data_IF_762920129538
#
_entry.id   IF_762920129538
#
_cell.length_a   1.000
_cell.length_b   1.000
_cell.length_c   1.000
_cell.angle_alpha   90.00
_cell.angle_beta   90.00
_cell.angle_gamma   90.00
#
_symmetry.space_group_name_H-M   'P 1'
#
loop_
_entity.id
_entity.type
_entity.pdbx_description
1 polymer ?
#
# COMPACT_ATOMS: atom_id res chain seq x y z
N UNK A 1 7.79 70.28 50.70
CA UNK A 1 8.69 69.94 49.76
C UNK A 1 9.45 68.48 49.71
N UNK A 2 8.69 68.35 48.97
CA UNK A 2 8.95 66.46 48.08
C UNK A 2 7.73 65.99 47.31
N UNK A 3 8.11 66.45 45.93
CA UNK A 3 7.33 65.99 44.74
C UNK A 3 7.77 65.81 43.68
N UNK A 4 8.56 66.69 43.55
CA UNK A 4 9.56 67.04 42.01
C UNK A 4 10.30 65.73 41.69
N UNK A 5 10.78 64.63 42.69
CA UNK A 5 12.03 63.72 42.55
C UNK A 5 11.39 62.44 41.11
N UNK A 6 9.97 62.69 41.79
CA UNK A 6 9.52 61.22 41.34
C UNK A 6 9.18 61.21 39.11
N UNK A 7 8.40 62.72 38.98
CA UNK A 7 8.59 62.32 37.44
C UNK A 7 9.50 62.48 36.24
N UNK A 8 10.86 62.94 37.09
CA UNK A 8 12.51 62.61 36.59
C UNK A 8 12.71 61.17 36.19
N UNK A 9 12.11 60.12 36.86
CA UNK A 9 12.90 59.00 36.62
C UNK A 9 11.98 58.16 35.72
N UNK A 10 10.56 58.32 35.44
CA UNK A 10 9.45 57.44 34.63
C UNK A 10 9.94 58.15 33.61
N UNK A 11 10.53 58.88 32.90
CA UNK A 11 10.82 59.99 31.57
C UNK A 11 12.88 59.29 31.33
N UNK A 12 13.31 57.82 31.99
CA UNK A 12 13.97 57.64 31.49
C UNK A 12 13.83 55.82 31.02
N UNK A 13 12.68 55.18 31.49
CA UNK A 13 12.30 54.05 30.44
C UNK A 13 12.72 53.99 29.57
N UNK A 14 13.17 53.87 28.46
CA UNK A 14 13.66 53.19 27.27
C UNK A 14 12.53 52.06 26.48
N UNK A 15 11.68 52.98 25.66
CA UNK A 15 10.84 51.93 24.73
C UNK A 15 11.02 50.84 24.63
N UNK A 16 10.17 49.48 25.28
CA UNK A 16 10.50 48.52 25.22
C UNK A 16 10.34 48.22 23.85
N UNK A 17 11.12 48.24 22.93
CA UNK A 17 11.56 48.05 21.52
C UNK A 17 10.21 46.69 20.90
N UNK A 18 9.72 46.52 20.35
CA UNK A 18 8.60 45.46 20.46
C UNK A 18 9.88 44.33 19.50
N UNK A 19 9.88 42.91 20.16
CA UNK A 19 11.39 42.35 19.71
C UNK A 19 11.52 41.59 18.01
N UNK A 20 12.54 42.49 17.73
CA UNK A 20 12.63 42.56 16.35
C UNK A 20 11.91 40.86 15.60
N UNK A 21 11.47 40.71 14.77
CA UNK A 21 11.04 39.74 14.18
C UNK A 21 12.47 38.57 13.48
N UNK A 22 12.46 38.07 14.53
CA UNK A 22 13.50 37.05 14.43
C UNK A 22 13.47 36.87 12.53
N UNK A 23 15.13 37.15 12.12
CA UNK A 23 14.99 37.01 10.13
C UNK A 23 15.05 35.66 10.65
N UNK A 24 13.98 35.17 9.71
CA UNK A 24 13.03 34.16 9.83
C UNK A 24 14.19 33.15 8.49
N UNK A 25 14.22 32.05 8.57
CA UNK A 25 15.50 31.19 7.56
C UNK A 25 14.71 31.29 6.40
N UNK A 26 14.73 31.50 4.90
CA UNK A 26 14.61 31.54 3.85
C UNK A 26 13.47 29.81 3.42
N UNK A 27 12.43 29.91 3.36
CA UNK A 27 11.50 29.03 3.20
C UNK A 27 11.43 28.17 4.80
N UNK A 28 11.29 28.69 6.02
CA UNK A 28 10.61 28.70 7.19
C UNK A 28 9.20 28.19 6.98
N UNK A 29 8.80 27.95 6.11
CA UNK A 29 7.69 27.40 6.33
C UNK A 29 7.36 25.84 6.12
N UNK A 30 8.44 25.51 4.95
CA UNK A 30 8.89 24.00 4.81
C UNK A 30 9.20 23.16 5.97
N UNK A 31 10.12 23.90 6.72
CA UNK A 31 10.59 23.38 7.51
C UNK A 31 10.49 22.42 8.88
N UNK A 32 9.36 22.45 9.24
CA UNK A 32 8.46 21.79 10.04
C UNK A 32 8.56 20.22 9.40
N UNK A 33 8.01 20.48 8.21
CA UNK A 33 7.36 19.41 7.19
C UNK A 33 8.99 18.10 6.76
N UNK A 34 9.77 19.13 6.65
CA UNK A 34 10.60 18.50 5.92
C UNK A 34 11.74 17.35 7.57
N UNK A 35 11.63 18.17 8.90
CA UNK A 35 12.10 18.05 10.06
C UNK A 35 10.91 16.25 10.10
N UNK A 36 9.77 16.77 10.10
CA UNK A 36 8.61 15.30 10.12
C UNK A 36 9.37 14.41 9.25
N UNK A 37 9.58 14.73 8.10
CA UNK A 37 9.74 13.63 7.08
C UNK A 37 10.92 13.04 7.41
N UNK A 38 12.35 14.26 7.74
CA UNK A 38 13.39 13.36 8.10
C UNK A 38 13.07 11.97 9.21
N UNK A 39 12.58 12.88 10.45
CA UNK A 39 12.42 11.61 11.37
C UNK A 39 11.86 10.82 10.82
N UNK A 40 11.04 10.69 10.11
CA UNK A 40 10.29 9.24 9.69
C UNK A 40 10.77 8.55 8.41
N UNK A 41 11.87 9.14 8.11
CA UNK A 41 12.97 8.29 6.74
C UNK A 41 14.20 7.65 7.99
N UNK A 42 14.40 8.51 9.05
CA UNK A 42 15.16 7.87 9.72
C UNK A 42 14.51 6.21 10.89
N UNK A 43 13.19 5.87 11.11
CA UNK A 43 12.63 5.55 11.40
C UNK A 43 12.39 4.28 10.49
N UNK A 44 12.26 4.78 8.99
CA UNK A 44 11.84 3.71 8.05
C UNK A 44 13.51 2.99 7.94
N UNK A 45 14.23 3.70 8.47
CA UNK A 45 16.28 3.18 8.09
C UNK A 45 16.16 1.94 9.29
N UNK A 46 15.57 2.60 10.47
CA UNK A 46 15.50 1.07 11.59
C UNK A 46 14.68 0.33 11.75
N UNK A 47 13.58 0.54 10.58
CA UNK A 47 12.53 -0.81 10.36
C UNK A 47 12.92 -0.80 9.14
N UNK A 48 13.97 -1.49 8.73
CA UNK A 48 14.16 -2.04 7.52
C UNK A 48 14.52 -3.96 7.84
N UNK A 49 14.16 -4.35 8.66
CA UNK A 49 14.27 -5.98 8.83
C UNK A 49 13.47 -6.68 7.88
N UNK A 50 13.64 -8.32 7.70
CA UNK A 50 13.33 -9.02 7.04
C UNK A 50 11.32 -9.08 7.35
N UNK A 51 10.91 -10.22 6.76
CA UNK A 51 9.43 -9.76 7.73
C UNK A 51 9.46 -10.91 8.60
N UNK A 52 8.66 -10.70 9.02
CA UNK A 52 8.34 -11.04 10.96
C UNK A 52 9.10 -11.12 11.73
N UNK A 53 10.48 -10.09 11.70
CA UNK A 53 11.58 -9.93 12.49
C UNK A 53 10.95 -8.40 13.28
N UNK A 54 11.65 -8.22 14.26
CA UNK A 54 11.69 -7.23 14.78
C UNK A 54 11.95 -6.30 14.03
N UNK A 55 11.36 -4.70 14.34
CA UNK A 55 11.38 -3.29 13.43
C UNK A 55 11.39 -4.19 11.88
N UNK A 56 10.63 -4.21 11.49
CA UNK A 56 9.74 -5.02 10.05
C UNK A 56 8.68 -3.94 9.32
N UNK A 57 8.97 -3.37 8.68
CA UNK A 57 8.36 -2.01 7.68
C UNK A 57 6.83 -2.90 8.04
N UNK A 58 6.28 -3.80 8.06
CA UNK A 58 4.99 -4.53 8.01
C UNK A 58 4.39 -4.38 9.24
N UNK A 59 5.16 -3.67 10.35
CA UNK A 59 4.80 -4.23 11.63
C UNK A 59 3.39 -3.02 11.92
N UNK A 60 2.53 -2.99 12.63
CA UNK A 60 1.45 -2.01 13.27
C UNK A 60 2.26 -1.22 14.11
N UNK A 61 3.17 -1.04 14.34
CA UNK A 61 4.23 0.10 15.34
C UNK A 61 4.82 1.03 14.11
N UNK A 62 5.06 0.21 13.03
CA UNK A 62 5.78 0.79 11.69
C UNK A 62 4.24 1.73 11.61
N UNK A 63 3.21 1.24 10.87
CA UNK A 63 2.09 1.38 9.72
C UNK A 63 1.69 2.57 10.33
N UNK A 64 1.62 2.46 11.71
CA UNK A 64 0.76 3.33 12.11
C UNK A 64 1.10 4.88 13.27
N UNK A 65 2.68 4.18 13.79
CA UNK A 65 2.58 5.12 14.44
C UNK A 65 4.05 6.15 14.07
N UNK A 66 4.99 5.48 12.93
CA UNK A 66 5.96 6.21 12.39
C UNK A 66 5.26 7.37 11.60
N UNK A 67 4.57 7.25 10.24
CA UNK A 67 3.49 8.44 9.86
C UNK A 67 2.83 9.33 11.32
N UNK A 68 2.26 9.12 12.43
CA UNK A 68 1.73 9.66 13.55
C UNK A 68 3.03 10.37 13.66
N UNK A 69 3.85 9.47 14.11
CA UNK A 69 5.37 10.70 14.89
C UNK A 69 5.58 11.89 13.74
N UNK A 70 5.68 11.58 12.52
CA UNK A 70 5.92 12.22 11.33
C UNK A 70 5.14 13.75 10.76
N UNK A 71 3.83 13.49 11.55
CA UNK A 71 2.49 14.20 12.05
C UNK A 71 3.03 15.39 13.50
N UNK A 72 3.24 14.40 13.96
CA UNK A 72 3.35 15.14 15.38
C UNK A 72 4.66 15.66 15.41
N UNK A 73 5.76 15.53 14.68
CA UNK A 73 6.90 16.24 14.95
C UNK A 73 6.94 17.72 13.87
N UNK A 74 6.31 17.42 12.79
CA UNK A 74 5.96 18.41 11.94
C UNK A 74 4.94 19.48 12.95
N UNK A 75 3.92 18.76 13.40
CA UNK A 75 2.89 20.35 14.02
C UNK A 75 4.01 20.88 15.25
N UNK A 76 4.44 20.07 16.00
CA UNK A 76 5.27 20.75 17.42
C UNK A 76 6.73 21.76 16.55
N UNK A 77 7.25 21.24 15.72
CA UNK A 77 8.24 22.21 14.86
C UNK A 77 7.20 23.45 14.68
N UNK A 78 6.10 23.82 13.89
CA UNK A 78 5.42 24.56 13.40
C UNK A 78 4.83 25.32 14.46
N UNK A 79 4.58 24.74 15.66
CA UNK A 79 4.09 25.65 16.74
C UNK A 79 4.80 26.04 17.64
N UNK A 80 5.90 25.66 17.34
CA UNK A 80 7.18 26.58 18.18
C UNK A 80 7.53 27.64 17.38
N UNK A 81 7.65 27.78 16.05
CA UNK A 81 7.63 29.26 15.36
C UNK A 81 6.43 30.05 15.12
N UNK A 82 5.09 29.51 15.18
CA UNK A 82 4.06 30.68 15.41
C UNK A 82 2.92 29.57 15.62
N UNK A 83 1.95 29.74 16.12
CA UNK A 83 0.70 29.10 16.71
C UNK A 83 -0.07 29.18 15.03
N UNK A 84 -0.33 27.99 14.97
CA UNK A 84 -1.39 27.45 13.76
C UNK A 84 -2.54 27.00 13.94
N UNK A 85 -3.34 27.05 12.67
CA UNK A 85 -4.69 26.57 12.74
C UNK A 85 -4.93 25.18 12.61
N UNK A 86 -6.44 24.38 13.05
CA UNK A 86 -6.93 23.42 13.38
C UNK A 86 -6.27 22.26 11.87
N UNK A 87 -6.67 22.99 10.76
CA UNK A 87 -6.83 22.68 9.18
C UNK A 87 -5.01 22.66 9.07
N UNK A 88 -4.17 23.52 9.88
CA UNK A 88 -2.45 23.12 9.39
C UNK A 88 -2.41 21.69 10.12
N UNK A 89 -3.09 21.11 11.47
CA UNK A 89 -2.82 20.22 11.93
C UNK A 89 -2.94 18.58 11.11
N UNK A 90 -3.93 18.95 10.10
CA UNK A 90 -4.24 17.54 9.33
C UNK A 90 -3.59 18.15 8.07
N UNK A 91 -3.46 18.74 7.02
CA UNK A 91 -2.58 18.89 5.48
C UNK A 91 -1.41 18.72 5.93
N UNK A 92 -0.81 19.24 6.69
CA UNK A 92 0.63 19.92 6.97
C UNK A 92 1.69 18.33 6.96
N UNK A 93 0.97 17.68 7.99
CA UNK A 93 1.36 16.13 8.16
C UNK A 93 0.85 15.04 6.41
N UNK A 94 0.22 15.67 5.82
CA UNK A 94 0.29 14.75 4.27
C UNK A 94 0.78 15.42 3.91
N UNK A 95 1.41 16.70 3.50
CA UNK A 95 3.07 17.04 2.68
C UNK A 95 3.66 16.00 3.49
N UNK A 96 3.90 16.25 4.46
CA UNK A 96 5.33 15.51 5.34
C UNK A 96 5.38 14.00 5.31
N UNK A 97 4.09 13.57 5.01
CA UNK A 97 4.09 12.05 4.89
C UNK A 97 4.41 11.91 3.28
N UNK A 98 3.53 12.57 2.36
CA UNK A 98 4.06 12.12 1.37
C UNK A 98 5.94 12.58 0.73
N UNK A 99 5.94 13.50 1.75
CA UNK A 99 8.13 13.89 1.61
C UNK A 99 8.19 12.90 2.06
N UNK A 100 7.93 12.08 2.99
CA UNK A 100 8.92 10.28 3.80
C UNK A 100 8.63 9.70 2.79
N UNK A 101 7.27 9.33 2.01
CA UNK A 101 7.45 8.65 1.28
C UNK A 101 8.08 8.73 -0.21
N UNK A 102 8.25 9.81 -0.71
CA UNK A 102 8.95 10.50 -1.96
C UNK A 102 10.28 9.98 -1.54
N UNK A 103 10.41 10.43 -0.25
CA UNK A 103 12.42 10.00 -0.01
C UNK A 103 12.60 8.57 -0.06
N UNK A 104 11.49 7.76 0.78
CA UNK A 104 12.02 6.23 0.52
C UNK A 104 11.93 5.89 -1.08
N UNK A 105 10.95 6.43 -1.88
CA UNK A 105 11.03 5.94 -3.22
C UNK A 105 12.12 6.53 -3.60
N UNK A 106 13.17 7.99 -3.70
CA UNK A 106 14.25 7.70 -3.91
C UNK A 106 15.04 7.59 -3.76
N UNK A 107 15.60 6.77 -2.62
CA UNK A 107 16.35 5.62 -2.46
C UNK A 107 16.45 4.52 -2.49
N UNK A 108 15.04 3.94 -3.44
CA UNK A 108 14.73 2.62 -3.73
C UNK A 108 14.60 1.73 -2.47
N UNK A 109 14.12 2.26 -1.43
CA UNK A 109 14.25 1.34 -0.07
C UNK A 109 12.42 0.77 -0.40
N UNK A 110 11.37 1.51 -0.65
CA UNK A 110 10.15 0.81 -1.25
C UNK A 110 9.89 0.47 -2.70
N UNK A 111 8.89 -0.17 -2.96
CA UNK A 111 8.08 -0.73 -4.22
C UNK A 111 7.05 0.71 -4.58
N UNK A 112 7.34 0.87 -5.77
CA UNK A 112 5.73 1.95 -6.00
C UNK A 112 4.27 1.41 -5.75
N UNK A 113 4.48 0.07 -5.74
CA UNK A 113 3.15 -0.40 -5.17
C UNK A 113 2.56 -0.22 -4.00
N UNK A 114 3.37 -0.39 -2.78
CA UNK A 114 3.48 -0.08 -1.45
C UNK A 114 3.12 1.15 -1.10
N UNK A 115 4.37 2.54 -2.11
CA UNK A 115 3.98 3.76 -1.87
C UNK A 115 2.54 4.33 -1.93
N UNK A 116 1.65 3.90 -3.29
CA UNK A 116 0.59 4.39 -3.57
C UNK A 116 -0.44 3.47 -2.75
N UNK A 117 -0.50 2.86 -2.22
CA UNK A 117 -1.44 1.80 -1.75
C UNK A 117 -1.40 2.22 0.08
N UNK A 118 0.14 2.50 0.38
CA UNK A 118 0.11 3.22 2.02
C UNK A 118 -0.11 4.32 2.38
N UNK A 119 0.01 5.73 1.09
CA UNK A 119 -0.09 6.78 1.32
C UNK A 119 -1.28 7.33 1.62
N UNK A 120 -2.35 6.96 1.49
CA UNK A 120 -3.78 7.12 2.53
C UNK A 120 -3.87 7.18 3.89
N UNK A 121 -3.03 5.92 4.16
CA UNK A 121 -2.93 5.36 5.29
C UNK A 121 -2.50 6.26 6.57
N UNK A 122 -0.71 6.29 5.91
CA UNK A 122 0.32 7.30 6.44
C UNK A 122 -0.26 9.03 6.71
N UNK A 123 -1.67 9.17 5.70
CA UNK A 123 -1.35 10.54 5.61
C UNK A 123 -2.95 10.51 6.82
N UNK A 124 -3.55 9.72 7.07
CA UNK A 124 -4.91 10.06 7.93
C UNK A 124 -3.70 9.59 9.47
N UNK A 125 -3.06 8.77 9.62
CA UNK A 125 -1.91 8.19 10.92
C UNK A 125 -0.94 9.78 11.39
N UNK A 126 -0.74 10.26 10.13
CA UNK A 126 -0.19 11.45 10.16
C UNK A 126 -1.12 12.51 10.87
N UNK A 127 -2.41 12.91 10.48
CA UNK A 127 -2.92 13.70 10.93
C UNK A 127 -3.57 13.70 11.91
N UNK A 128 -3.77 12.40 12.85
CA UNK A 128 -3.94 11.42 14.06
C UNK A 128 -3.08 11.89 14.87
N UNK A 129 -1.62 12.37 14.65
CA UNK A 129 -0.37 12.42 15.43
C UNK A 129 -0.05 13.82 15.55
N UNK A 130 -0.47 14.77 14.76
CA UNK A 130 -0.12 16.02 14.25
C UNK A 130 -1.12 16.80 14.75
N UNK A 131 -2.52 16.42 15.22
CA UNK A 131 -3.65 16.67 16.05
C UNK A 131 -3.58 16.70 17.40
N UNK A 132 -2.95 15.98 17.65
CA UNK A 132 -2.77 15.10 19.28
C UNK A 132 -1.43 16.02 19.73
N UNK A 133 -0.28 15.76 18.83
CA UNK A 133 0.43 17.12 19.54
C UNK A 133 0.09 18.37 19.44
N UNK A 134 -0.68 19.08 18.39
CA UNK A 134 -1.11 20.60 18.58
C UNK A 134 -2.36 20.73 19.79
N UNK A 135 -2.61 19.76 20.15
CA UNK A 135 -3.70 19.69 21.25
C UNK A 135 -2.87 20.03 22.18
N UNK A 136 -1.78 19.12 22.47
CA UNK A 136 -0.62 19.09 23.46
C UNK A 136 -0.52 20.40 23.22
N UNK A 137 0.43 21.03 22.79
CA UNK A 137 1.01 22.19 22.62
C UNK A 137 0.03 23.30 23.04
N UNK A 138 -1.36 23.49 22.70
CA UNK A 138 -2.30 24.16 23.04
C UNK A 138 -2.16 24.51 24.92
N UNK A 139 -2.79 22.81 24.93
CA UNK A 139 -2.82 22.55 26.74
C UNK A 139 -1.44 22.86 27.48
N UNK A 140 -0.29 22.76 27.18
CA UNK A 140 0.56 22.72 27.44
C UNK A 140 1.80 23.52 26.70
N UNK A 141 2.78 24.20 27.55
CA UNK A 141 4.15 25.12 27.34
C UNK A 141 4.91 24.30 26.03
N UNK A 142 4.64 23.64 25.32
CA UNK A 142 5.15 22.47 24.45
C UNK A 142 6.85 21.72 25.05
N UNK A 143 6.13 20.87 25.65
CA UNK A 143 7.43 20.18 26.43
C UNK A 143 8.00 18.91 25.59
N UNK A 144 8.90 18.98 25.70
CA UNK A 144 9.95 18.24 24.84
C UNK A 144 9.85 16.83 25.34
N UNK A 145 9.20 16.72 26.46
CA UNK A 145 9.10 15.23 26.59
C UNK A 145 7.59 14.41 25.64
N UNK A 146 6.82 15.39 25.75
CA UNK A 146 5.58 14.48 24.66
C UNK A 146 6.38 14.08 23.11
N UNK A 147 6.88 14.79 22.94
CA UNK A 147 7.82 14.75 21.15
C UNK A 147 8.65 13.65 21.57
N UNK A 148 9.18 13.47 22.56
CA UNK A 148 10.57 12.39 23.04
C UNK A 148 9.66 10.85 23.11
N UNK A 149 8.30 11.23 24.08
CA UNK A 149 7.50 9.81 24.08
C UNK A 149 6.91 9.40 23.04
N UNK A 150 6.44 10.16 21.88
CA UNK A 150 5.72 9.95 20.41
C UNK A 150 7.14 9.23 19.65
N UNK A 151 7.86 9.99 19.68
CA UNK A 151 9.39 8.82 18.69
C UNK A 151 9.47 8.08 19.09
N UNK A 152 9.61 7.53 20.60
CA UNK A 152 10.05 6.26 21.47
C UNK A 152 9.18 5.18 20.89
N UNK A 153 7.67 5.23 20.65
CA UNK A 153 6.74 4.97 20.63
C UNK A 153 6.36 3.80 19.68
N UNK A 154 7.20 3.77 18.33
CA UNK A 154 7.40 2.59 17.26
C UNK A 154 8.23 1.92 17.56
N UNK A 155 9.43 2.50 18.30
CA UNK A 155 10.59 1.76 18.38
C UNK A 155 10.30 0.94 19.90
N UNK A 156 9.72 1.14 20.76
CA UNK A 156 9.04 0.04 21.67
C UNK A 156 8.38 -1.09 21.72
N UNK A 157 7.47 -0.77 20.50
CA UNK A 157 6.37 -1.65 20.10
C UNK A 157 6.83 -2.19 18.93
N UNK A 158 7.94 -1.99 18.29
CA UNK A 158 8.38 -2.77 16.88
C UNK A 158 9.21 -3.56 17.55
N UNK A 159 9.75 -3.65 19.19
CA UNK A 159 10.62 -4.82 20.00
C UNK A 159 9.78 -5.93 20.14
N UNK A 160 8.37 -5.44 20.44
CA UNK A 160 7.38 -6.54 21.44
C UNK A 160 6.29 -6.88 20.53
N UNK A 161 5.56 -6.16 19.33
CA UNK A 161 5.21 -6.48 18.65
C UNK A 161 4.88 -7.81 18.00
N UNK A 162 6.21 -7.85 16.76
CA UNK A 162 6.69 -9.53 16.73
C UNK A 162 6.48 -10.59 17.50
N UNK A 163 6.04 -10.68 18.45
CA UNK A 163 5.87 -11.83 19.39
C UNK A 163 4.53 -11.69 19.59
N UNK A 164 3.80 -11.18 19.07
CA UNK A 164 2.21 -11.12 18.67
C UNK A 164 1.78 -11.53 17.57
N UNK A 165 1.14 -12.83 17.04
CA UNK A 165 0.59 -13.40 16.19
C UNK A 165 -0.21 -12.59 15.58
N UNK A 166 -0.20 -11.71 13.83
CA UNK A 166 -0.92 -11.63 13.30
C UNK A 166 -2.15 -12.00 13.07
N UNK A 167 -3.65 -11.71 13.07
CA UNK A 167 -4.90 -12.28 12.93
C UNK A 167 -4.82 -12.60 10.90
N UNK A 168 -4.74 -13.89 11.15
CA UNK A 168 -5.22 -14.06 9.79
C UNK A 168 -6.86 -13.65 9.34
N UNK A 169 -7.13 -13.39 8.08
CA UNK A 169 -8.39 -13.00 7.82
C UNK A 169 -8.34 -13.81 6.21
N UNK A 170 -9.47 -14.48 5.78
CA UNK A 170 -9.48 -14.92 4.42
C UNK A 170 -10.62 -14.48 3.73
N UNK A 171 -10.25 -13.99 2.46
CA UNK A 171 -11.47 -12.93 1.48
C UNK A 171 -11.32 -13.84 0.45
N UNK A 172 -12.37 -13.34 -0.34
CA UNK A 172 -12.61 -13.87 -1.72
C UNK A 172 -13.33 -12.86 -2.63
N UNK A 173 -13.38 -13.01 -3.69
CA UNK A 173 -13.87 -12.01 -4.97
C UNK A 173 -14.26 -12.77 -5.22
N UNK A 174 -15.42 -12.73 -6.44
CA UNK A 174 -15.86 -13.04 -7.97
C UNK A 174 -16.56 -12.26 -8.95
N UNK A 175 -16.20 -12.45 -10.45
CA UNK A 175 -16.97 -11.80 -11.30
C UNK A 175 -16.93 -12.33 -12.71
N UNK A 176 -18.06 -12.08 -12.69
CA UNK A 176 -18.78 -12.98 -14.17
C UNK A 176 -19.11 -12.14 -15.42
N UNK A 177 -18.97 -12.63 -16.30
CA UNK A 177 -19.49 -12.13 -17.86
C UNK A 177 -19.91 -13.00 -18.96
N UNK A 178 -20.60 -12.62 -19.78
CA UNK A 178 -20.66 -13.27 -21.15
C UNK A 178 -19.59 -12.68 -22.22
N UNK A 179 -19.45 -14.32 -22.73
CA UNK A 179 -18.72 -14.30 -23.71
C UNK A 179 -19.43 -15.04 -24.93
N UNK A 180 -19.47 -14.39 -26.29
CA UNK A 180 -20.33 -14.89 -27.61
C UNK A 180 -19.17 -15.96 -28.03
N UNK A 181 -18.95 -16.89 -27.34
CA UNK A 181 -18.29 -17.94 -27.74
C UNK A 181 -19.07 -19.34 -26.85
N UNK A 182 -18.70 -20.57 -27.75
CA UNK A 182 -19.24 -21.96 -27.24
C UNK A 182 -18.21 -22.56 -26.00
N UNK A 183 -18.11 -22.81 -24.73
CA UNK A 183 -17.70 -23.14 -24.27
C UNK A 183 -16.42 -23.87 -24.41
N UNK A 184 -16.16 -25.11 -25.15
CA UNK A 184 -15.14 -25.37 -25.68
C UNK A 184 -13.81 -24.07 -26.15
N UNK A 185 -14.43 -23.36 -26.59
CA UNK A 185 -13.45 -22.22 -27.06
C UNK A 185 -12.81 -21.06 -25.58
N UNK A 186 -14.37 -21.06 -25.30
CA UNK A 186 -13.51 -20.55 -23.62
C UNK A 186 -12.48 -21.10 -22.90
N UNK A 187 -12.88 -22.52 -22.83
CA UNK A 187 -12.16 -23.54 -22.05
C UNK A 187 -10.75 -23.42 -22.98
N UNK A 188 -10.11 -23.89 -24.32
CA UNK A 188 -9.32 -23.58 -25.18
C UNK A 188 -8.16 -22.33 -24.14
N UNK A 189 -8.90 -21.00 -24.30
CA UNK A 189 -8.13 -19.99 -24.02
C UNK A 189 -7.60 -19.58 -22.54
N UNK A 190 -9.00 -20.70 -21.66
CA UNK A 190 -8.16 -20.40 -20.03
C UNK A 190 -7.10 -21.50 -19.96
N UNK A 191 -6.72 -22.51 -20.43
CA UNK A 191 -5.87 -23.44 -20.37
C UNK A 191 -4.64 -23.38 -21.46
N UNK A 192 -4.63 -22.28 -23.10
CA UNK A 192 -3.33 -22.42 -23.56
C UNK A 192 -3.64 -20.75 -24.08
N UNK A 193 -3.41 -19.89 -22.90
CA UNK A 193 -3.48 -18.55 -22.97
C UNK A 193 -1.68 -18.37 -23.21
N UNK A 194 -1.58 -18.25 -24.54
CA UNK A 194 0.30 -17.76 -24.77
C UNK A 194 0.81 -16.32 -25.40
N UNK A 195 1.53 -15.86 -25.46
CA UNK A 195 1.75 -14.40 -26.00
C UNK A 195 1.11 -13.75 -25.42
N UNK A 196 0.51 -13.28 -24.09
CA UNK A 196 -0.18 -12.50 -23.77
C UNK A 196 0.41 -11.13 -24.05
N UNK A 197 -0.36 -9.81 -24.69
CA UNK A 197 0.59 -8.50 -25.43
C UNK A 197 -0.38 -7.45 -23.79
N UNK A 198 1.00 -6.78 -23.39
CA UNK A 198 0.13 -5.79 -22.97
C UNK A 198 -1.02 -5.17 -23.26
N UNK A 199 -1.22 -4.75 -24.46
CA UNK A 199 -2.23 -4.19 -25.10
C UNK A 199 -4.16 -5.20 -24.40
N UNK A 200 -3.73 -6.48 -24.22
CA UNK A 200 -4.58 -7.57 -23.97
C UNK A 200 -4.86 -7.38 -22.48
N UNK A 201 -4.37 -7.06 -21.64
CA UNK A 201 -4.39 -7.31 -20.34
C UNK A 201 -4.28 -5.74 -19.70
N UNK A 202 -3.75 -4.30 -20.12
CA UNK A 202 -3.45 -3.42 -19.30
C UNK A 202 -4.19 -2.32 -18.70
N UNK A 203 -5.28 -2.51 -18.61
CA UNK A 203 -6.34 -1.99 -18.52
C UNK A 203 -6.61 -2.25 -16.75
N UNK A 204 -6.00 -3.14 -16.25
CA UNK A 204 -6.36 -3.66 -14.61
C UNK A 204 -5.66 -2.58 -13.90
N UNK A 205 -5.85 -2.02 -13.37
CA UNK A 205 -5.38 -1.00 -12.14
C UNK A 205 -3.98 -1.43 -11.51
N UNK A 206 -3.98 -2.92 -11.23
CA UNK A 206 -2.36 -3.44 -10.58
C UNK A 206 -1.70 -3.43 -11.34
N UNK A 207 -1.40 -3.23 -13.22
CA UNK A 207 -0.44 -3.18 -13.64
C UNK A 207 0.14 -1.77 -13.93
N UNK A 208 -1.26 -0.75 -13.73
CA UNK A 208 -0.85 1.01 -13.91
C UNK A 208 -0.12 1.00 -12.66
N UNK A 209 -0.08 0.21 -11.24
CA UNK A 209 1.19 0.79 -10.17
C UNK A 209 2.48 -0.24 -10.27
N UNK A 210 2.11 -0.38 -11.11
CA UNK A 210 3.90 -1.12 -11.21
C UNK A 210 3.76 -3.00 -11.17
N UNK A 211 2.76 -3.54 -10.90
CA UNK A 211 2.86 -5.14 -10.53
C UNK A 211 2.68 -5.57 -12.43
N UNK A 212 3.61 -6.29 -12.09
CA UNK A 212 4.11 -7.39 -13.72
C UNK A 212 2.77 -8.07 -14.29
N UNK A 213 2.97 -7.96 -15.73
CA UNK A 213 1.42 -7.86 -16.55
C UNK A 213 1.46 -9.64 -16.78
N UNK A 214 0.94 -10.87 -17.19
CA UNK A 214 0.38 -11.81 -17.21
C UNK A 214 1.59 -11.81 -18.88
N UNK A 215 2.50 -13.10 -19.17
CA UNK A 215 2.91 -12.95 -20.27
C UNK A 215 2.53 -14.62 -20.70
N UNK A 216 2.09 -15.51 -20.09
CA UNK A 216 1.72 -16.82 -20.56
C UNK A 216 0.80 -17.36 -19.54
N UNK A 217 -0.21 -18.67 -19.65
CA UNK A 217 -0.88 -19.28 -18.55
C UNK A 217 -1.17 -20.33 -19.32
N UNK A 218 -0.17 -21.43 -19.19
CA UNK A 218 -0.34 -22.37 -19.97
C UNK A 218 -0.35 -23.72 -19.19
N UNK A 219 -1.83 -24.54 -19.47
CA UNK A 219 -1.74 -25.95 -18.59
C UNK A 219 -1.44 -27.21 -19.28
N UNK A 220 -0.75 -27.46 -18.53
CA UNK A 220 0.42 -28.56 -19.21
C UNK A 220 -0.05 -30.10 -18.40
N UNK A 221 0.59 -31.51 -18.64
CA UNK A 221 0.48 -32.86 -17.73
C UNK A 221 1.82 -32.94 -17.49
N UNK A 222 1.80 -32.82 -16.09
CA UNK A 222 3.08 -33.57 -15.56
C UNK A 222 2.90 -34.85 -14.57
N UNK A 223 3.74 -35.34 -14.35
CA UNK A 223 3.78 -36.75 -13.41
C UNK A 223 2.93 -36.69 -12.02
N UNK A 224 3.11 -35.13 -11.74
CA UNK A 224 2.07 -34.98 -10.10
C UNK A 224 0.79 -34.40 -10.55
N UNK A 225 0.15 -34.48 -11.39
CA UNK A 225 -1.18 -34.42 -12.29
C UNK A 225 -0.49 -32.79 -13.28
N UNK A 226 -2.26 -32.07 -13.35
CA UNK A 226 -2.21 -31.17 -14.36
C UNK A 226 -1.77 -30.14 -13.69
N UNK A 227 -1.14 -28.93 -14.74
CA UNK A 227 -0.53 -27.76 -13.88
C UNK A 227 -0.75 -26.56 -14.97
N UNK A 228 -0.96 -25.80 -14.27
CA UNK A 228 -0.70 -24.53 -14.88
C UNK A 228 0.59 -23.58 -15.01
N UNK A 229 1.42 -23.68 -15.65
CA UNK A 229 2.33 -22.58 -15.81
C UNK A 229 1.93 -21.34 -15.80
N UNK A 230 2.45 -20.68 -15.59
CA UNK A 230 2.19 -19.15 -14.88
C UNK A 230 4.03 -18.22 -15.51
N UNK A 231 3.91 -17.35 -16.83
CA UNK A 231 4.83 -16.60 -16.35
C UNK A 231 4.33 -15.00 -16.18
N UNK A 232 4.62 -14.23 -15.70
CA UNK A 232 4.46 -13.02 -16.36
C UNK A 232 5.74 -11.96 -16.20
N UNK A 233 5.87 -10.45 -16.72
CA UNK A 233 7.14 -10.10 -16.96
C UNK A 233 8.16 -9.84 -15.47
N UNK A 234 9.06 -9.35 -15.70
CA UNK A 234 10.29 -9.56 -14.75
C UNK A 234 10.65 -10.66 -14.52
N UNK A 235 10.37 -11.62 -15.14
CA UNK A 235 10.70 -13.38 -14.47
C UNK A 235 10.09 -13.87 -13.57
N UNK A 236 8.88 -12.97 -13.36
CA UNK A 236 8.00 -13.56 -12.28
C UNK A 236 7.32 -15.27 -13.07
N UNK A 237 7.21 -15.99 -11.82
CA UNK A 237 7.07 -17.73 -12.37
C UNK A 237 6.22 -18.53 -11.40
N UNK A 238 5.00 -18.69 -11.55
CA UNK A 238 4.52 -19.91 -10.48
C UNK A 238 3.68 -20.83 -10.91
N UNK A 239 3.20 -21.90 -10.18
CA UNK A 239 2.59 -22.63 -10.98
C UNK A 239 1.02 -22.44 -10.26
N UNK A 240 -0.30 -22.99 -11.30
CA UNK A 240 -1.27 -23.59 -10.56
C UNK A 240 -1.42 -24.58 -10.44
N UNK A 241 -1.97 -25.01 -9.64
CA UNK A 241 -2.04 -26.83 -9.39
C UNK A 241 -3.74 -27.02 -9.66
N UNK A 242 -3.70 -28.07 -10.69
CA UNK A 242 -5.50 -28.05 -10.71
C UNK A 242 -5.92 -29.22 -9.71
N UNK A 243 -6.87 -28.62 -8.93
CA UNK A 243 -7.25 -29.48 -8.33
C UNK A 243 -8.81 -30.13 -8.61
N UNK A 244 -9.72 -29.23 -9.60
CA UNK A 244 -10.59 -30.39 -10.00
C UNK A 244 -10.33 -29.26 -11.30
N UNK A 245 -11.31 -30.27 -12.04
CA UNK A 245 -11.12 -30.73 -14.02
C UNK A 245 -11.98 -31.16 -14.79
N UNK A 246 -13.06 -30.53 -14.70
CA UNK A 246 -14.32 -31.20 -15.70
C UNK A 246 -14.40 -29.90 -17.20
N UNK A 247 -13.95 -30.60 -17.90
CA UNK A 247 -14.08 -29.74 -19.66
C UNK A 247 -15.36 -28.75 -19.82
N UNK A 248 -14.92 -27.81 -20.07
CA UNK A 248 -15.77 -27.02 -20.50
C UNK A 248 -17.06 -26.36 -19.24
N UNK A 249 -16.62 -26.91 -18.55
CA UNK A 249 -17.70 -26.69 -17.31
C UNK A 249 -16.89 -25.85 -15.71
N UNK A 250 -16.03 -26.52 -15.29
CA UNK A 250 -15.50 -26.16 -13.88
C UNK A 250 -13.91 -26.66 -14.24
N UNK A 251 -12.71 -25.20 -13.46
CA UNK A 251 -11.72 -25.64 -13.73
C UNK A 251 -11.05 -24.63 -12.50
N UNK A 252 -10.70 -25.70 -11.73
CA UNK A 252 -10.25 -25.03 -10.37
C UNK A 252 -8.83 -25.32 -9.61
N UNK A 253 -8.02 -24.29 -9.37
CA UNK A 253 -6.35 -24.76 -9.31
C UNK A 253 -6.38 -23.89 -7.71
N UNK A 254 -5.12 -24.46 -7.06
CA UNK A 254 -4.55 -23.36 -5.82
C UNK A 254 -3.45 -22.95 -6.00
N UNK A 255 -2.88 -21.89 -6.26
CA UNK A 255 -1.22 -21.73 -5.98
C UNK A 255 -0.33 -21.89 -6.02
N UNK A 256 1.03 -22.08 -6.69
CA UNK A 256 1.84 -22.97 -5.56
C UNK A 256 3.06 -21.87 -5.99
N UNK A 257 3.87 -20.89 -5.21
CA UNK A 257 5.03 -20.37 -5.40
C UNK A 257 6.02 -21.35 -5.03
N UNK A 258 7.16 -20.99 -5.41
CA UNK A 258 8.14 -21.58 -4.90
C UNK A 258 9.04 -20.22 -4.68
N UNK A 259 10.15 -20.06 -3.85
CA UNK A 259 11.11 -19.19 -3.70
C UNK A 259 12.12 -18.57 -4.81
N UNK A 260 11.78 -19.06 -5.45
CA UNK A 260 12.47 -18.40 -6.85
C UNK A 260 11.01 -17.59 -7.79
N UNK A 261 9.70 -17.90 -7.51
CA UNK A 261 9.22 -17.14 -7.84
C UNK A 261 8.78 -15.82 -7.93
N UNK A 262 9.32 -14.91 -7.30
CA UNK A 262 9.25 -13.59 -7.39
C UNK A 262 11.03 -13.17 -7.42
N UNK A 263 11.41 -12.86 -8.44
CA UNK A 263 12.95 -12.50 -8.21
C UNK A 263 12.75 -10.77 -7.67
N UNK A 264 13.98 -10.55 -6.89
CA UNK A 264 14.29 -9.35 -6.35
C UNK A 264 13.78 -8.05 -7.24
N UNK A 265 12.59 -6.80 -6.73
CA UNK A 265 12.92 -5.73 -7.45
C UNK A 265 11.71 -6.53 -8.43
N UNK A 266 10.86 -7.39 -8.48
CA UNK A 266 9.49 -7.44 -9.63
C UNK A 266 8.67 -7.22 -8.73
N UNK A 267 8.60 -7.42 -7.48
CA UNK A 267 7.28 -6.77 -6.94
C UNK A 267 8.28 -6.26 -5.58
N UNK A 268 7.45 -5.88 -4.46
CA UNK A 268 7.90 -4.92 -3.56
C UNK A 268 8.26 -6.76 -2.42
N UNK A 269 9.60 -6.22 -2.18
CA UNK A 269 10.09 -7.21 -1.61
C UNK A 269 9.81 -7.51 -0.31
N UNK A 270 8.85 -6.57 0.65
CA UNK A 270 8.79 -6.76 2.02
C UNK A 270 6.89 -6.89 1.99
N UNK A 271 6.98 -7.79 0.60
CA UNK A 271 4.92 -8.42 0.47
C UNK A 271 5.52 -9.04 -0.98
N UNK A 272 5.90 -10.48 -0.47
CA UNK A 272 5.75 -11.42 -1.16
C UNK A 272 4.57 -11.91 -0.97
N UNK A 273 4.16 -12.17 -2.21
CA UNK A 273 2.75 -13.31 -2.45
C UNK A 273 2.75 -14.89 -2.60
N UNK A 274 1.88 -15.74 -1.14
CA UNK A 274 2.41 -16.64 -0.80
C UNK A 274 3.36 -16.69 0.64
N UNK A 275 3.73 -15.14 0.78
CA UNK A 275 4.25 -15.47 1.73
C UNK A 275 3.73 -14.97 3.21
N UNK A 276 4.49 -14.11 4.27
CA UNK A 276 3.98 -14.62 5.21
C UNK A 276 2.32 -13.10 5.63
N UNK A 277 2.72 -12.04 5.28
CA UNK A 277 1.72 -11.56 4.92
C UNK A 277 0.44 -11.21 3.76
N UNK A 278 0.62 -12.07 2.78
CA UNK A 278 -0.55 -12.29 1.92
C UNK A 278 -0.11 -13.38 1.06
N UNK A 279 -1.50 -14.24 0.91
CA UNK A 279 -0.92 -15.64 0.17
C UNK A 279 -1.92 -15.56 -0.50
N UNK A 280 -1.91 -15.80 -2.02
CA UNK A 280 -3.21 -16.69 -3.01
C UNK A 280 -3.70 -17.88 -2.75
N UNK A 281 -4.69 -18.04 -2.72
CA UNK A 281 -5.34 -19.66 -2.04
C UNK A 281 -5.37 -20.32 -3.64
N UNK A 282 -6.93 -19.69 -3.77
CA UNK A 282 -7.39 -20.75 -5.12
C UNK A 282 -7.96 -19.92 -5.72
N UNK A 283 -8.22 -20.26 -7.45
CA UNK A 283 -9.36 -19.61 -8.36
C UNK A 283 -10.27 -20.27 -9.24
N UNK A 284 -10.99 -20.36 -9.02
CA UNK A 284 -12.50 -20.91 -9.88
C UNK A 284 -13.15 -20.63 -10.95
N UNK A 285 -12.96 -20.95 -12.08
CA UNK A 285 -13.61 -20.53 -13.59
C UNK A 285 -14.54 -21.15 -13.37
N UNK A 286 -15.77 -21.18 -13.74
CA UNK A 286 -17.25 -21.77 -14.07
C UNK A 286 -17.48 -21.43 -15.18
N UNK A 287 -17.97 -22.01 -16.27
CA UNK A 287 -18.81 -22.36 -17.64
C UNK A 287 -20.15 -22.62 -17.40
N UNK A 288 -20.65 -21.66 -17.49
CA UNK A 288 -22.31 -21.58 -17.59
C UNK A 288 -22.81 -21.63 -19.06
N UNK A 289 -23.02 -22.48 -19.80
CA UNK A 289 -23.61 -22.59 -21.42
C UNK A 289 -24.70 -21.68 -21.39
N UNK A 290 -24.92 -20.23 -22.10
CA UNK A 290 -26.07 -19.76 -21.97
C UNK A 290 -26.74 -19.95 -23.81
N UNK A 291 -27.78 -19.42 -24.12
CA UNK A 291 -28.39 -18.91 -25.62
C UNK A 291 -27.25 -17.94 -26.01
N UNK A 292 -26.79 -18.11 -27.15
CA UNK A 292 -25.83 -17.49 -27.85
C UNK A 292 -24.44 -17.57 -27.52
N UNK A 293 -23.70 -18.36 -26.09
CA UNK A 293 -22.44 -17.83 -25.95
C UNK A 293 -22.67 -18.81 -24.48
N UNK A 294 -21.35 -18.85 -23.53
CA UNK A 294 -20.93 -18.83 -22.28
C UNK A 294 -20.63 -17.66 -20.92
N UNK A 295 -21.61 -18.15 -20.09
CA UNK A 295 -21.35 -17.19 -18.92
C UNK A 295 -19.82 -17.80 -18.19
N UNK A 296 -19.04 -16.92 -18.17
CA UNK A 296 -17.54 -17.31 -17.40
C UNK A 296 -17.91 -16.87 -16.31
N UNK A 297 -17.56 -17.26 -14.96
CA UNK A 297 -17.41 -16.88 -13.69
C UNK A 297 -16.18 -16.92 -13.27
N UNK A 298 -15.09 -16.34 -12.66
CA UNK A 298 -13.59 -16.31 -11.87
C UNK A 298 -14.25 -15.86 -10.48
N UNK A 299 -13.63 -17.00 -9.64
CA UNK A 299 -13.52 -16.87 -8.28
C UNK A 299 -12.16 -17.11 -7.53
N UNK A 300 -11.70 -16.08 -7.14
CA UNK A 300 -10.60 -15.92 -6.45
C UNK A 300 -10.66 -15.77 -4.92
N UNK A 301 -9.72 -16.42 -4.06
CA UNK A 301 -9.70 -16.44 -2.08
C UNK A 301 -8.37 -16.35 -2.12
N UNK A 302 -7.94 -15.75 -0.84
CA UNK A 302 -6.59 -15.11 -0.32
C UNK A 302 -6.65 -15.41 0.47
N UNK A 303 -5.26 -15.01 1.44
CA UNK A 303 -5.14 -15.03 2.99
C UNK A 303 -4.46 -13.68 3.24
N UNK A 304 -4.63 -12.70 3.86
CA UNK A 304 -3.99 -11.81 4.45
C UNK A 304 -3.71 -11.83 6.06
N UNK A 305 -2.87 -11.60 6.69
CA UNK A 305 -2.24 -11.48 8.17
C UNK A 305 -1.07 -10.40 8.33
N UNK A 306 -1.88 -9.06 8.33
CA UNK A 306 -0.94 -8.51 9.14
C UNK A 306 -2.24 -7.37 9.92
N UNK A 307 -1.46 -6.83 10.75
CA UNK A 307 -2.24 -5.89 11.92
C UNK A 307 -3.33 -5.06 11.34
N UNK A 308 -3.34 -5.03 10.32
CA UNK A 308 -4.36 -3.73 9.92
C UNK A 308 -4.92 -4.47 8.79
N UNK A 309 -5.76 -5.75 8.23
CA UNK A 309 -6.10 -6.56 7.67
C UNK A 309 -7.65 -5.55 7.15
N UNK A 310 -8.15 -4.97 7.97
CA UNK A 310 -9.17 -3.90 7.84
C UNK A 310 -8.64 -3.01 6.69
N UNK A 311 -7.86 -2.49 6.53
CA UNK A 311 -7.36 -1.53 5.21
C UNK A 311 -6.57 -2.80 4.18
N UNK A 312 -6.06 -3.38 4.85
CA UNK A 312 -5.25 -4.22 3.58
C UNK A 312 -5.77 -5.13 2.61
N UNK A 313 -7.27 -5.74 3.55
CA UNK A 313 -8.06 -6.87 2.35
C UNK A 313 -8.83 -5.57 1.73
N UNK A 314 -9.32 -5.15 2.14
CA UNK A 314 -10.13 -3.99 1.25
C UNK A 314 -9.17 -3.62 0.21
N UNK A 315 -7.96 -2.83 0.34
CA UNK A 315 -7.18 -2.76 -0.66
C UNK A 315 -6.83 -4.24 -1.78
N UNK A 316 -6.93 -4.86 -1.37
CA UNK A 316 -6.59 -6.00 -1.99
C UNK A 316 -7.57 -6.95 -2.92
N UNK A 317 -9.03 -6.42 -2.45
CA UNK A 317 -10.13 -6.93 -2.63
C UNK A 317 -10.55 -5.95 -3.46
N UNK A 318 -10.34 -4.52 -3.55
CA UNK A 318 -10.29 -4.20 -5.27
C UNK A 318 -9.59 -4.38 -5.85
N UNK A 319 -8.69 -4.61 -5.53
CA UNK A 319 -7.05 -5.14 -6.58
C UNK A 319 -7.30 -6.63 -7.67
N UNK A 320 -7.45 -7.15 -6.66
CA UNK A 320 -7.95 -8.83 -7.00
C UNK A 320 -9.70 -8.75 -7.94
N UNK A 321 -10.77 -7.90 -7.44
CA UNK A 321 -11.48 -7.89 -7.96
C UNK A 321 -11.72 -6.82 -9.91
N UNK A 322 -10.58 -6.25 -9.83
CA UNK A 322 -10.27 -5.34 -11.30
C UNK A 322 -9.48 -6.46 -11.74
N UNK A 323 -8.34 -6.90 -11.41
CA UNK A 323 -7.58 -7.90 -12.12
C UNK A 323 -8.73 -8.91 -12.83
N UNK A 324 -9.73 -9.56 -11.83
CA UNK A 324 -11.01 -10.71 -12.02
C UNK A 324 -11.32 -10.27 -13.09
N UNK A 325 -11.81 -8.74 -13.61
CA UNK A 325 -12.81 -8.39 -14.17
C UNK A 325 -11.49 -7.99 -15.35
N UNK A 326 -10.53 -7.51 -15.50
CA UNK A 326 -10.12 -7.74 -16.67
C UNK A 326 -9.96 -8.75 -17.42
N UNK A 327 -8.86 -10.19 -16.47
CA UNK A 327 -8.97 -11.33 -16.88
C UNK A 327 -9.98 -11.65 -18.08
N UNK A 328 -11.02 -11.74 -17.36
CA UNK A 328 -12.68 -11.94 -18.17
C UNK A 328 -12.80 -11.46 -19.43
N UNK A 329 -12.06 -10.37 -19.22
CA UNK A 329 -12.45 -9.38 -21.08
C UNK A 329 -11.61 -10.07 -21.78
N UNK A 330 -10.24 -10.11 -21.12
CA UNK A 330 -8.48 -10.63 -22.25
C UNK A 330 -9.28 -12.38 -22.47
N UNK A 331 -9.78 -13.13 -21.84
CA UNK A 331 -10.62 -14.60 -22.55
C UNK A 331 -11.72 -14.05 -23.35
N UNK A 332 -12.66 -13.08 -23.01
CA UNK A 332 -13.90 -12.49 -24.01
C UNK A 332 -13.06 -12.54 -25.26
N UNK A 333 -12.12 -11.20 -25.58
CA UNK A 333 -11.85 -11.12 -26.55
C UNK A 333 -11.22 -11.89 -27.85
N UNK A 334 -10.56 -13.01 -26.70
CA UNK A 334 -9.61 -13.96 -27.52
C UNK A 334 -10.62 -14.74 -28.16
N UNK A 335 -11.56 -14.97 -27.47
CA UNK A 335 -12.59 -16.18 -27.33
C UNK A 335 -13.14 -15.54 -29.08
N UNK A 336 -13.64 -14.39 -28.76
CA UNK A 336 -14.44 -14.38 -29.71
C UNK A 336 -14.09 -13.63 -31.19
N UNK A 337 -12.49 -13.11 -30.88
CA UNK A 337 -11.96 -12.83 -32.05
C UNK A 337 -11.71 -14.10 -33.46
N UNK A 338 -11.44 -15.34 -32.70
CA UNK A 338 -11.74 -16.21 -33.41
C UNK A 338 -12.88 -16.91 -34.30
N UNK A 339 -13.94 -16.31 -33.20
CA UNK A 339 -15.24 -16.79 -34.11
C UNK A 339 -15.66 -15.75 -35.34
N UNK A 340 -15.00 -14.61 -35.60
CA UNK A 340 -15.50 -13.69 -36.59
C UNK A 340 -14.66 -13.93 -37.85
N UNK A 341 -13.43 -14.79 -36.84
CA UNK A 341 -12.08 -15.18 -38.76
C UNK A 341 -12.52 -16.37 -39.44
N UNK A 342 -13.68 -17.24 -38.11
CA UNK A 342 -13.83 -18.90 -38.39
C UNK A 342 -14.78 -18.54 -39.58
N UNK A 343 -15.97 -17.11 -39.25
CA UNK A 343 -17.23 -17.06 -39.90
C UNK A 343 -16.57 -16.17 -41.35
N UNK A 344 -15.94 -15.69 -41.49
CA UNK A 344 -15.03 -15.44 -43.02
C UNK A 344 -14.93 -16.03 -43.40
#
# INVERSE_FOLDING_TARGET
>A
MQNDSQEGRLSELTPIEPPKPVRGMPFGWFWPMASGAAIALVLRIVFSSAPGNPYSAMLGSFVYFVPAVCGAVTVYMAERIERRSWGYYIWAPWVATSLFVGGTLLVFIEGLICAIVIVPLFATMGSVGGLAMGIVCRITNWPKQAVYSFAMLPLVLGAIEPQLPNPDRYSDTSRTLFIAAPPERVWHELNAAYDIRPEEVGDAWAYRIGVPMPVSGVTVDTPEGRVRQVQWQKNVHFEEVITEWQPNRLLKWRFRFSPDSFPAGALDDHVMIGGQYFDLRDATYTLTPRDGGTELRVAVSWRMSTSFNWYADRVMHLMLADASQNILRFYKARAEATATAAAR
#
